data_IF_386520696055
#
_entry.id   IF_386520696055
#
_cell.length_a   1.000
_cell.length_b   1.000
_cell.length_c   1.000
_cell.angle_alpha   90.00
_cell.angle_beta   90.00
_cell.angle_gamma   90.00
#
_symmetry.space_group_name_H-M   'P 1'
#
loop_
_entity.id
_entity.type
_entity.pdbx_description
1 polymer ?
#
# COMPACT_ATOMS: atom_id res chain seq x y z
N UNK A 1 14.57 -23.50 -3.12
CA UNK A 1 14.02 -23.75 -1.96
C UNK A 1 12.49 -23.78 -2.37
N UNK A 2 11.19 -24.31 -2.09
CA UNK A 2 10.18 -24.29 -2.17
C UNK A 2 9.33 -23.58 -0.93
N UNK A 3 8.75 -22.89 -1.51
CA UNK A 3 8.41 -21.64 -0.77
C UNK A 3 6.71 -21.94 -0.96
N UNK A 4 5.61 -21.56 -0.06
CA UNK A 4 4.19 -21.41 -0.68
C UNK A 4 4.14 -20.10 0.18
N UNK A 5 3.46 -19.13 -0.85
CA UNK A 5 3.24 -17.81 -0.99
C UNK A 5 1.70 -17.67 -0.67
N UNK A 6 1.07 -17.51 0.89
CA UNK A 6 -0.13 -17.11 1.28
C UNK A 6 -0.60 -15.51 1.64
N UNK A 7 -1.71 -15.90 0.73
CA UNK A 7 -1.86 -14.19 0.11
C UNK A 7 -3.73 -14.22 0.27
N UNK A 8 -4.07 -12.54 0.45
CA UNK A 8 -5.59 -12.45 0.17
C UNK A 8 -6.37 -11.68 -1.11
N UNK A 9 -4.79 -11.51 -2.17
CA UNK A 9 -5.01 -10.88 -3.15
C UNK A 9 -3.78 -11.18 -4.12
N UNK A 10 -3.88 -11.99 -5.59
CA UNK A 10 -2.45 -11.45 -6.14
C UNK A 10 -3.31 -11.44 -7.67
N UNK A 11 -2.62 -10.46 -8.48
CA UNK A 11 -2.92 -10.13 -9.53
C UNK A 11 -2.77 -11.47 -10.72
N UNK A 12 -4.16 -11.36 -11.21
CA UNK A 12 -3.89 -12.08 -12.53
C UNK A 12 -3.32 -11.44 -13.74
N UNK A 13 -3.17 -12.20 -15.15
CA UNK A 13 -3.17 -11.49 -16.24
C UNK A 13 -4.33 -11.17 -17.11
N UNK A 14 -4.48 -10.27 -17.41
CA UNK A 14 -5.80 -9.94 -17.99
C UNK A 14 -6.04 -8.30 -17.30
N UNK A 15 -7.84 -7.98 -17.43
CA UNK A 15 -8.34 -6.82 -16.48
C UNK A 15 -7.57 -6.97 -15.21
N UNK A 16 -7.34 -7.74 -14.73
CA UNK A 16 -7.59 -8.02 -13.21
C UNK A 16 -6.84 -6.51 -12.51
N UNK A 17 -7.91 -5.68 -11.66
CA UNK A 17 -7.46 -4.36 -10.81
C UNK A 17 -6.63 -4.76 -9.59
N UNK A 18 -6.55 -6.02 -9.09
CA UNK A 18 -6.03 -6.51 -8.25
C UNK A 18 -4.45 -4.96 -7.83
N UNK A 19 -4.34 -5.13 -6.66
CA UNK A 19 -2.91 -4.84 -6.43
C UNK A 19 -1.86 -5.59 -6.92
N UNK A 20 -0.85 -4.92 -7.36
CA UNK A 20 0.25 -5.90 -8.36
C UNK A 20 1.41 -6.18 -7.14
N UNK A 21 1.97 -5.19 -6.22
CA UNK A 21 2.77 -5.34 -5.26
C UNK A 21 3.43 -6.94 -4.81
N UNK A 22 2.25 -7.84 -4.49
CA UNK A 22 3.27 -9.28 -4.21
C UNK A 22 3.47 -10.12 -5.61
N UNK A 23 2.83 -9.98 -6.58
CA UNK A 23 3.18 -10.67 -7.89
C UNK A 23 4.62 -9.77 -8.37
N UNK A 24 4.62 -8.60 -8.37
CA UNK A 24 6.15 -7.58 -8.37
C UNK A 24 7.04 -8.08 -7.72
N UNK A 25 6.38 -8.09 -6.06
CA UNK A 25 7.58 -8.58 -5.23
C UNK A 25 8.60 -10.10 -5.42
N UNK A 26 7.41 -11.35 -5.82
CA UNK A 26 7.72 -12.72 -5.99
C UNK A 26 8.63 -12.48 -6.94
N UNK A 27 8.22 -12.02 -8.42
CA UNK A 27 8.83 -11.88 -9.60
C UNK A 27 10.51 -11.56 -9.79
N UNK A 28 10.83 -10.78 -8.60
CA UNK A 28 11.71 -10.26 -8.35
C UNK A 28 12.84 -10.91 -7.15
N UNK A 29 12.30 -11.54 -6.62
CA UNK A 29 13.11 -12.66 -5.78
C UNK A 29 13.22 -13.67 -6.49
N UNK A 30 14.57 -14.56 -6.20
CA UNK A 30 15.54 -15.33 -6.97
C UNK A 30 14.60 -16.52 -8.02
N UNK A 31 15.62 -16.77 -8.54
CA UNK A 31 14.33 -17.34 -9.96
C UNK A 31 14.85 -19.27 -9.36
N UNK A 32 16.15 -19.34 -8.42
CA UNK A 32 16.52 -20.92 -7.77
C UNK A 32 15.24 -21.37 -7.08
N UNK A 33 14.23 -19.97 -6.37
CA UNK A 33 13.43 -20.71 -5.11
C UNK A 33 12.02 -21.40 -6.46
N UNK A 34 11.36 -22.44 -5.76
CA UNK A 34 10.12 -22.18 -6.57
C UNK A 34 9.11 -21.93 -5.33
N UNK A 35 8.12 -20.91 -6.42
CA UNK A 35 6.75 -20.28 -5.80
C UNK A 35 5.62 -20.82 -5.87
N UNK A 36 4.74 -21.06 -4.84
CA UNK A 36 2.97 -21.82 -5.15
C UNK A 36 2.24 -20.85 -4.26
N UNK A 37 1.53 -19.76 -5.08
CA UNK A 37 0.94 -19.36 -4.82
C UNK A 37 -0.79 -18.97 -4.23
N UNK A 38 -0.70 -19.15 -2.79
CA UNK A 38 -1.91 -19.35 -2.35
C UNK A 38 -3.33 -18.16 -2.45
N UNK A 39 -4.19 -18.56 -3.00
CA UNK A 39 -4.95 -17.19 -2.50
C UNK A 39 -6.41 -17.41 -3.25
N UNK A 40 -6.83 -16.69 -2.88
CA UNK A 40 -8.81 -16.38 -3.14
C UNK A 40 -8.98 -15.95 -4.33
N UNK A 41 -9.94 -16.94 -5.09
CA UNK A 41 -10.42 -16.96 -5.95
C UNK A 41 -11.36 -15.71 -6.30
N UNK A 42 -11.14 -14.62 -7.83
CA UNK A 42 -12.49 -13.72 -7.75
C UNK A 42 -13.28 -14.70 -8.75
N UNK A 43 -14.43 -14.33 -9.17
CA UNK A 43 -15.66 -14.56 -10.25
C UNK A 43 -14.98 -15.58 -11.22
N UNK A 44 -13.71 -15.48 -12.09
CA UNK A 44 -13.91 -16.29 -12.88
C UNK A 44 -12.81 -17.81 -12.70
N UNK A 45 -13.18 -18.66 -13.57
CA UNK A 45 -12.78 -19.65 -14.12
C UNK A 45 -11.24 -20.09 -13.94
N UNK A 46 -10.61 -19.65 -13.03
CA UNK A 46 -9.06 -19.85 -13.36
C UNK A 46 -8.41 -21.40 -12.24
N UNK A 47 -8.36 -21.90 -13.32
CA UNK A 47 -7.74 -23.56 -12.57
C UNK A 47 -6.04 -23.13 -12.12
N UNK A 48 -5.67 -23.46 -11.05
CA UNK A 48 -4.17 -23.82 -11.09
C UNK A 48 -2.96 -24.04 -12.09
N UNK A 49 -1.97 -23.66 -12.16
CA UNK A 49 -1.41 -23.22 -13.15
C UNK A 49 0.21 -22.77 -13.49
N UNK A 50 0.70 -22.75 -14.38
CA UNK A 50 2.11 -22.79 -14.42
C UNK A 50 2.09 -21.25 -14.51
N UNK A 51 2.70 -19.91 -14.33
CA UNK A 51 2.71 -19.06 -14.43
C UNK A 51 3.86 -18.70 -15.17
N UNK A 52 4.82 -18.79 -14.45
CA UNK A 52 6.05 -18.64 -15.01
C UNK A 52 7.59 -20.23 -14.87
N UNK A 53 8.51 -19.90 -14.89
CA UNK A 53 9.42 -20.86 -14.56
C UNK A 53 9.58 -21.59 -13.47
N UNK A 54 9.12 -20.47 -12.68
CA UNK A 54 9.17 -21.33 -11.13
C UNK A 54 8.06 -20.37 -10.23
N UNK A 55 6.82 -20.45 -11.00
CA UNK A 55 5.71 -19.61 -10.25
C UNK A 55 4.65 -20.81 -10.48
N UNK A 56 3.51 -21.11 -9.54
CA UNK A 56 2.67 -21.63 -9.56
C UNK A 56 1.68 -21.20 -8.95
N UNK A 57 0.26 -20.90 -9.64
CA UNK A 57 -0.94 -20.31 -8.99
C UNK A 57 -2.01 -21.42 -8.34
N UNK A 58 -2.35 -21.38 -7.09
CA UNK A 58 -2.89 -22.30 -6.73
C UNK A 58 -4.20 -21.15 -6.15
N UNK A 59 -5.58 -21.12 -6.94
CA UNK A 59 -6.75 -20.21 -6.55
C UNK A 59 -7.41 -21.17 -5.60
N UNK A 60 -7.91 -20.82 -4.81
CA UNK A 60 -9.10 -21.06 -4.06
C UNK A 60 -10.65 -20.54 -3.97
N UNK A 61 -11.50 -21.22 -4.32
CA UNK A 61 -12.87 -20.72 -3.63
C UNK A 61 -13.57 -21.20 -2.11
N UNK A 62 -13.78 -20.34 -2.41
CA UNK A 62 -14.77 -20.55 -0.31
C UNK A 62 -16.34 -20.14 -0.39
N UNK A 63 -16.85 -19.82 -1.28
CA UNK A 63 -18.35 -20.13 -1.88
C UNK A 63 -18.83 -20.54 -2.95
N UNK A 64 -19.71 -21.16 -3.05
CA UNK A 64 -20.81 -21.73 -4.30
C UNK A 64 -22.34 -21.34 -4.31
N UNK A 65 -22.58 -20.06 -5.23
CA UNK A 65 -21.30 -20.34 -6.29
C UNK A 65 -20.72 -19.16 -6.31
N UNK A 66 -19.82 -18.67 -6.99
CA UNK A 66 -18.37 -18.78 -7.18
C UNK A 66 -18.71 -17.35 -7.21
N UNK A 67 -19.46 -16.85 -7.94
CA UNK A 67 -19.60 -15.36 -8.25
C UNK A 67 -20.51 -14.36 -6.91
N UNK A 68 -20.50 -15.05 -5.44
CA UNK A 68 -20.51 -14.46 -4.24
C UNK A 68 -19.00 -14.39 -3.91
N UNK A 69 -17.72 -14.85 -3.84
CA UNK A 69 -16.50 -14.78 -4.00
C UNK A 69 -16.23 -13.53 -3.88
N UNK A 70 -16.39 -12.50 -3.24
CA UNK A 70 -16.28 -11.12 -3.42
C UNK A 70 -15.19 -10.29 -2.45
N UNK A 71 -14.59 -10.99 -1.41
CA UNK A 71 -13.92 -10.10 -0.40
C UNK A 71 -13.12 -9.90 -0.65
N UNK A 72 -12.17 -10.45 -1.62
CA UNK A 72 -11.11 -9.78 -2.38
C UNK A 72 -11.03 -8.62 -3.01
N UNK A 73 -11.95 -8.18 -3.66
CA UNK A 73 -12.48 -7.32 -4.58
C UNK A 73 -12.39 -5.84 -3.91
N UNK A 74 -12.66 -5.86 -2.15
CA UNK A 74 -12.62 -4.49 -1.65
C UNK A 74 -11.92 -4.39 -0.67
N UNK A 75 -11.27 -5.57 0.14
CA UNK A 75 -10.66 -5.73 1.17
C UNK A 75 -11.61 -6.32 2.34
N UNK A 76 -11.21 -7.23 3.32
CA UNK A 76 -11.74 -7.90 4.26
C UNK A 76 -12.85 -6.75 5.01
N UNK A 77 -11.96 -5.83 5.55
CA UNK A 77 -13.09 -4.74 6.19
C UNK A 77 -13.89 -4.07 5.56
N UNK A 78 -13.53 -3.34 4.53
CA UNK A 78 -14.61 -2.68 3.68
C UNK A 78 -15.45 -3.36 3.74
N UNK A 79 -15.50 -5.03 3.35
CA UNK A 79 -16.77 -5.61 2.61
C UNK A 79 -17.70 -6.06 3.73
N UNK A 80 -17.26 -5.93 5.09
CA UNK A 80 -17.69 -6.09 6.46
C UNK A 80 -18.72 -4.68 6.01
N UNK A 81 -18.13 -3.94 6.41
CA UNK A 81 -18.93 -2.47 6.20
C UNK A 81 -20.06 -2.41 5.49
N UNK A 82 -19.61 -3.10 4.62
CA UNK A 82 -21.20 -3.11 3.39
C UNK A 82 -22.06 -3.88 3.57
N UNK A 83 -21.90 -4.98 4.14
CA UNK A 83 -22.50 -5.96 4.44
C UNK A 83 -22.20 -7.53 5.18
N UNK A 84 -23.00 -6.70 6.83
CA UNK A 84 -23.06 -7.94 8.10
C UNK A 84 -22.52 -9.56 7.69
N UNK A 85 -23.28 -9.99 6.69
CA UNK A 85 -23.60 -11.53 6.20
C UNK A 85 -22.01 -11.62 5.90
N UNK A 86 -21.35 -10.51 4.77
CA UNK A 86 -19.79 -11.34 4.97
C UNK A 86 -19.01 -11.52 6.01
N UNK A 87 -19.00 -11.43 6.96
CA UNK A 87 -18.48 -12.19 8.21
C UNK A 87 -18.43 -13.83 8.21
N UNK A 88 -19.95 -14.31 7.72
CA UNK A 88 -19.80 -15.76 7.58
C UNK A 88 -18.66 -16.22 6.59
N UNK A 89 -19.02 -15.26 5.10
CA UNK A 89 -17.89 -15.57 4.17
C UNK A 89 -16.71 -15.04 4.45
N UNK A 90 -16.09 -14.61 5.55
CA UNK A 90 -15.21 -14.44 5.66
C UNK A 90 -14.62 -16.01 6.18
N UNK A 91 -15.58 -16.54 7.60
CA UNK A 91 -15.49 -17.60 8.32
C UNK A 91 -14.47 -18.62 7.37
N UNK A 92 -15.56 -19.00 6.00
CA UNK A 92 -15.43 -19.63 5.03
C UNK A 92 -14.27 -19.56 4.46
N UNK A 93 -13.57 -18.35 4.01
CA UNK A 93 -12.53 -18.00 3.38
C UNK A 93 -11.38 -18.94 4.25
N UNK A 94 -11.58 -18.46 5.59
CA UNK A 94 -10.50 -18.78 6.67
C UNK A 94 -10.59 -20.43 6.70
N UNK A 95 -11.59 -21.25 6.53
CA UNK A 95 -11.78 -22.73 6.60
C UNK A 95 -11.11 -23.04 5.22
N UNK A 96 -11.29 -22.69 4.18
CA UNK A 96 -11.27 -23.57 3.06
C UNK A 96 -9.77 -23.15 2.33
N UNK A 97 -9.34 -21.43 3.35
CA UNK A 97 -7.36 -20.87 2.95
C UNK A 97 -6.98 -22.26 3.59
N UNK A 98 -7.29 -22.59 5.13
CA UNK A 98 -6.55 -23.90 5.78
C UNK A 98 -6.69 -25.08 4.97
N UNK A 99 -7.57 -25.97 4.74
CA UNK A 99 -7.64 -26.91 3.89
C UNK A 99 -6.78 -26.76 2.84
N UNK A 100 -6.92 -25.90 1.96
CA UNK A 100 -6.20 -25.70 0.94
C UNK A 100 -4.68 -25.38 0.91
N UNK A 101 -3.99 -24.66 2.52
CA UNK A 101 -2.65 -24.78 2.54
C UNK A 101 -2.33 -25.59 2.99
N UNK A 102 -2.86 -26.46 3.94
CA UNK A 102 -2.27 -28.00 4.23
C UNK A 102 -2.54 -29.28 2.86
N UNK A 103 -3.49 -29.17 2.18
CA UNK A 103 -3.06 -30.13 0.80
C UNK A 103 -1.91 -29.44 -0.06
N UNK A 104 -1.69 -27.75 -0.22
CA UNK A 104 -0.25 -27.90 -0.44
C UNK A 104 0.65 -28.03 0.07
N UNK A 105 0.57 -28.19 1.49
CA UNK A 105 2.20 -28.13 2.65
C UNK A 105 2.29 -29.78 2.00
N UNK A 106 1.34 -30.41 2.10
CA UNK A 106 1.48 -32.39 2.13
C UNK A 106 1.90 -32.61 0.66
N UNK A 107 1.36 -31.37 -0.41
CA UNK A 107 1.95 -31.89 -1.51
C UNK A 107 3.26 -31.56 -2.14
N UNK A 108 3.46 -30.85 -1.99
CA UNK A 108 4.97 -29.69 -1.94
C UNK A 108 6.24 -29.90 -1.47
N UNK A 109 5.79 -29.98 0.07
CA UNK A 109 6.57 -30.26 0.91
C UNK A 109 7.43 -28.86 1.16
N UNK A 110 7.07 -27.99 1.30
CA UNK A 110 7.73 -26.48 1.40
C UNK A 110 8.60 -26.18 2.44
N UNK A 111 9.81 -25.57 2.37
CA UNK A 111 10.55 -25.24 3.41
C UNK A 111 10.30 -24.34 4.43
N UNK A 112 9.28 -22.76 3.36
CA UNK A 112 8.53 -21.56 4.19
C UNK A 112 7.85 -21.11 3.96
N UNK A 113 6.99 -21.71 4.82
CA UNK A 113 5.33 -20.63 4.63
C UNK A 113 5.30 -19.00 4.43
N UNK A 114 5.53 -18.17 3.24
CA UNK A 114 5.64 -16.41 3.15
C UNK A 114 4.23 -15.84 3.06
N UNK A 115 3.82 -15.56 3.91
CA UNK A 115 1.92 -14.95 4.29
C UNK A 115 2.80 -13.41 4.08
N UNK A 116 1.24 -12.58 3.46
CA UNK A 116 1.23 -11.29 3.40
C UNK A 116 -0.21 -10.96 4.39
N UNK A 117 0.40 -9.81 5.53
CA UNK A 117 -0.77 -9.78 6.49
C UNK A 117 -0.76 -10.52 7.46
N UNK A 118 -0.98 -10.67 8.58
CA UNK A 118 -0.97 -10.85 9.81
C UNK A 118 -2.19 -11.89 9.83
N UNK A 119 -3.46 -11.53 9.60
CA UNK A 119 -4.65 -12.33 9.34
C UNK A 119 -5.37 -11.85 8.33
N UNK A 120 -6.37 -12.78 7.76
CA UNK A 120 -6.26 -14.26 8.17
C UNK A 120 -4.92 -15.22 7.94
N UNK A 121 -3.75 -14.37 6.95
CA UNK A 121 -3.24 -15.57 6.09
C UNK A 121 -1.74 -15.94 7.29
N UNK A 122 -1.30 -15.07 7.85
CA UNK A 122 0.03 -15.42 8.48
C UNK A 122 -0.50 -16.27 10.18
N UNK A 123 -1.89 -15.92 10.56
CA UNK A 123 -2.45 -16.60 11.91
C UNK A 123 -2.80 -17.77 10.62
N UNK A 124 -3.41 -18.34 9.71
CA UNK A 124 -3.56 -19.93 9.15
C UNK A 124 -2.46 -20.39 8.91
N UNK A 125 -1.25 -19.34 8.68
CA UNK A 125 0.18 -20.36 8.39
C UNK A 125 0.76 -20.51 9.72
N UNK A 126 0.63 -19.96 10.51
CA UNK A 126 0.72 -20.13 11.86
C UNK A 126 0.93 -21.12 12.56
N UNK A 127 -0.82 -21.86 12.18
CA UNK A 127 -0.77 -22.91 12.93
C UNK A 127 -0.51 -24.17 11.83
N UNK A 128 -0.85 -23.92 11.11
CA UNK A 128 -0.27 -25.14 9.68
C UNK A 128 1.18 -25.54 10.28
N UNK A 129 1.69 -24.33 9.84
CA UNK A 129 3.51 -24.29 10.14
C UNK A 129 3.90 -24.99 11.83
N UNK A 130 3.28 -24.50 12.57
CA UNK A 130 3.13 -25.42 14.24
C UNK A 130 2.92 -26.61 14.44
N UNK A 131 1.95 -27.42 13.52
CA UNK A 131 1.98 -28.50 13.55
C UNK A 131 2.54 -29.20 12.44
N UNK A 132 2.92 -28.93 11.33
CA UNK A 132 3.34 -29.39 10.08
C UNK A 132 5.10 -29.37 10.14
N UNK A 133 5.79 -28.85 11.37
CA UNK A 133 7.34 -28.10 11.58
C UNK A 133 7.70 -27.76 10.49
N UNK A 134 7.02 -26.28 9.72
CA UNK A 134 7.30 -25.91 8.65
C UNK A 134 7.81 -24.62 9.19
N UNK A 135 8.32 -23.68 8.74
CA UNK A 135 9.19 -22.39 9.03
C UNK A 135 7.95 -21.36 8.62
N UNK A 136 7.48 -20.66 9.14
CA UNK A 136 6.39 -19.47 8.65
C UNK A 136 7.43 -18.06 9.02
N UNK A 137 6.72 -17.47 8.28
CA UNK A 137 7.21 -16.11 7.44
C UNK A 137 6.10 -15.29 7.30
N UNK A 138 6.30 -13.93 7.65
CA UNK A 138 5.12 -13.13 7.24
C UNK A 138 6.09 -11.69 6.92
N UNK A 139 5.01 -10.87 6.15
CA UNK A 139 4.98 -9.26 5.79
C UNK A 139 3.76 -8.57 6.09
N UNK A 140 4.09 -7.85 7.42
CA UNK A 140 2.44 -6.94 7.90
C UNK A 140 2.25 -5.70 6.84
N UNK A 141 0.88 -5.66 6.69
CA UNK A 141 1.20 -3.99 5.44
C UNK A 141 0.37 -3.33 6.28
N UNK A 142 -0.02 -3.09 7.94
CA UNK A 142 -0.39 -1.85 8.65
C UNK A 142 -2.03 -2.29 8.62
N UNK A 143 -3.21 -2.27 7.49
CA UNK A 143 -4.76 -2.06 7.92
C UNK A 143 -4.93 -3.55 8.59
N UNK A 144 -4.18 -4.90 8.43
CA UNK A 144 -4.37 -5.89 8.95
C UNK A 144 -4.19 -5.65 11.10
N UNK A 145 -2.82 -4.93 11.27
CA UNK A 145 -2.70 -4.74 12.73
C UNK A 145 -3.93 -3.69 12.83
N UNK A 146 -3.83 -2.92 12.70
CA UNK A 146 -5.77 -1.90 12.87
C UNK A 146 -6.56 -2.37 13.36
N UNK A 147 -6.99 -3.07 12.69
CA UNK A 147 -8.09 -4.06 12.14
C UNK A 147 -8.12 -5.10 13.71
N UNK A 148 -7.38 -5.88 13.87
CA UNK A 148 -6.56 -6.49 15.23
C UNK A 148 -6.74 -5.65 16.37
N UNK A 149 -6.30 -4.68 16.12
CA UNK A 149 -6.28 -3.75 17.32
C UNK A 149 -7.99 -3.41 18.11
N UNK A 150 -8.41 -3.21 17.05
CA UNK A 150 -10.16 -2.35 17.26
C UNK A 150 -10.66 -3.86 17.54
N UNK A 151 -10.15 -5.32 17.60
CA UNK A 151 -10.53 -6.22 17.95
C UNK A 151 -10.48 -6.56 19.88
N UNK A 152 -9.78 -5.73 20.10
CA UNK A 152 -9.31 -5.95 21.49
C UNK A 152 -8.22 -7.16 21.93
N UNK A 153 -8.86 -8.06 22.80
CA UNK A 153 -8.12 -9.10 23.57
C UNK A 153 -8.06 -10.13 22.38
N UNK A 154 -9.21 -10.67 21.38
CA UNK A 154 -9.10 -11.30 20.68
C UNK A 154 -8.30 -10.87 19.66
N UNK A 155 -8.25 -9.98 19.16
CA UNK A 155 -6.75 -9.28 18.34
C UNK A 155 -5.78 -9.22 18.56
N UNK A 156 -5.45 -8.81 19.72
CA UNK A 156 -4.15 -9.33 20.50
C UNK A 156 -3.50 -10.68 20.82
N UNK A 157 -4.76 -11.94 20.41
CA UNK A 157 -4.21 -12.88 20.82
C UNK A 157 -3.73 -13.52 19.40
N UNK A 158 -4.70 -13.13 18.39
CA UNK A 158 -4.39 -13.44 17.44
C UNK A 158 -2.74 -12.77 16.63
N UNK A 159 -2.41 -11.70 17.01
CA UNK A 159 -1.33 -11.26 16.78
C UNK A 159 -0.68 -12.13 17.49
N UNK A 160 -0.40 -11.71 18.92
CA UNK A 160 0.49 -12.66 19.72
C UNK A 160 0.77 -14.24 19.36
N UNK A 161 -0.56 -14.99 19.16
CA UNK A 161 0.07 -16.16 18.24
C UNK A 161 0.32 -16.51 17.02
N UNK A 162 -0.07 -15.51 15.83
CA UNK A 162 0.74 -15.83 15.13
C UNK A 162 2.63 -15.65 14.90
N UNK A 163 2.36 -14.29 16.20
CA UNK A 163 4.52 -13.78 16.21
C UNK A 163 5.17 -15.02 16.44
N UNK A 164 4.84 -15.32 17.54
CA UNK A 164 5.27 -16.49 18.70
C UNK A 164 5.44 -18.19 18.06
N UNK A 165 4.48 -17.81 17.19
CA UNK A 165 4.88 -19.33 16.02
C UNK A 165 5.28 -18.89 14.46
N UNK A 166 5.92 -17.81 13.72
CA UNK A 166 6.73 -17.45 12.99
C UNK A 166 8.02 -17.11 13.67
N UNK A 167 8.60 -17.77 12.49
CA UNK A 167 10.07 -17.50 12.35
C UNK A 167 10.91 -16.40 12.65
N UNK A 168 10.73 -15.67 11.26
CA UNK A 168 10.71 -14.15 11.23
C UNK A 168 9.18 -13.25 10.89
N UNK A 169 9.68 -12.02 11.04
CA UNK A 169 8.41 -10.99 10.05
C UNK A 169 9.50 -10.16 9.38
N UNK A 170 8.63 -9.18 8.46
CA UNK A 170 8.80 -7.67 8.12
C UNK A 170 7.57 -6.73 8.60
N UNK A 171 8.12 -5.89 8.51
CA UNK A 171 6.65 -4.70 8.62
C UNK A 171 6.81 -3.58 6.95
N UNK A 172 5.82 -2.82 6.65
CA UNK A 172 6.48 -1.87 5.65
C UNK A 172 6.50 -0.54 6.64
N UNK A 173 6.53 -0.67 7.90
CA UNK A 173 7.07 0.87 8.49
C UNK A 173 7.05 0.66 9.93
N UNK A 174 8.24 1.66 10.70
CA UNK A 174 8.65 1.69 11.89
C UNK A 174 7.33 1.71 12.85
N UNK A 175 6.33 2.41 12.70
CA UNK A 175 4.89 2.75 12.93
C UNK A 175 3.84 2.00 13.14
N UNK A 176 3.62 1.42 12.28
CA UNK A 176 3.37 -0.48 11.37
C UNK A 176 4.11 -1.07 13.15
N UNK A 177 5.21 -1.49 12.65
CA UNK A 177 6.29 -2.21 13.81
C UNK A 177 5.64 -1.99 14.59
N UNK A 178 5.81 -0.75 15.92
CA UNK A 178 5.70 -0.42 16.87
C UNK A 178 4.24 -0.69 17.11
N UNK A 179 3.03 -0.76 16.22
CA UNK A 179 1.80 -0.81 16.89
C UNK A 179 1.95 -2.63 16.78
N UNK A 180 2.33 -3.06 16.25
CA UNK A 180 2.25 -5.19 16.03
C UNK A 180 2.79 -5.41 17.11
N UNK A 181 4.11 -4.53 18.34
CA UNK A 181 5.14 -4.92 18.82
C UNK A 181 3.82 -4.51 19.87
N UNK A 182 3.29 -3.59 20.01
CA UNK A 182 2.61 -3.33 21.76
C UNK A 182 1.60 -4.03 21.69
N UNK A 183 1.54 -5.36 20.99
CA UNK A 183 0.25 -6.65 21.29
C UNK A 183 1.02 -7.86 22.05
N UNK A 184 2.57 -7.65 22.04
CA UNK A 184 3.30 -8.91 22.16
C UNK A 184 4.36 -8.90 23.18
N UNK A 185 4.24 -9.60 24.36
CA UNK A 185 5.74 -9.69 25.42
C UNK A 185 6.78 -9.46 24.63
N UNK A 186 7.97 -8.11 25.37
CA UNK A 186 8.44 -7.86 24.91
C UNK A 186 9.97 -9.55 24.62
N UNK A 187 9.78 -10.07 25.46
CA UNK A 187 10.45 -11.77 25.60
C UNK A 187 9.90 -12.84 24.60
N UNK A 188 9.08 -12.38 23.54
CA UNK A 188 8.87 -13.47 22.45
C UNK A 188 9.21 -12.57 21.10
N UNK A 189 9.57 -11.47 20.78
CA UNK A 189 9.65 -11.10 19.51
C UNK A 189 10.42 -11.78 18.64
N UNK A 190 10.28 -12.20 17.56
CA UNK A 190 11.24 -13.05 16.73
C UNK A 190 12.20 -11.75 15.98
N UNK A 191 12.90 -12.01 15.42
CA UNK A 191 14.07 -11.05 14.20
C UNK A 191 12.89 -10.82 13.12
N UNK A 192 12.75 -9.81 12.70
CA UNK A 192 12.17 -8.73 12.64
C UNK A 192 12.94 -7.57 11.84
N UNK A 193 12.45 -7.04 10.90
CA UNK A 193 13.25 -6.04 9.62
C UNK A 193 11.97 -5.27 9.58
N UNK A 194 12.28 -4.04 9.32
CA UNK A 194 10.91 -2.37 8.91
C UNK A 194 11.49 -3.14 6.79
N UNK A 195 11.18 -3.82 6.33
CA UNK A 195 11.03 -3.96 5.04
C UNK A 195 9.98 -2.81 4.01
N UNK A 196 9.91 -1.97 3.45
CA UNK A 196 8.87 -1.18 3.07
C UNK A 196 8.63 -1.23 1.55
N UNK A 197 7.06 -1.32 0.76
CA UNK A 197 6.84 -1.93 0.07
C UNK A 197 7.67 -1.05 -0.94
N UNK A 198 7.64 -2.20 -2.57
CA UNK A 198 8.59 -1.51 -3.93
C UNK A 198 7.73 -0.51 -4.90
N UNK A 199 8.37 0.04 -5.35
CA UNK A 199 7.42 0.76 -6.49
C UNK A 199 7.64 -0.28 -7.79
N UNK A 200 7.29 0.00 -8.83
CA UNK A 200 7.39 -0.68 -9.65
C UNK A 200 8.27 0.17 -11.13
N UNK A 201 9.12 -0.66 -11.56
CA UNK A 201 10.17 -0.33 -12.61
C UNK A 201 9.64 0.65 -13.25
N UNK A 202 8.70 0.53 -14.15
CA UNK A 202 7.72 2.01 -15.00
C UNK A 202 8.15 3.27 -14.47
N UNK A 203 7.81 3.64 -13.65
CA UNK A 203 7.95 4.88 -13.09
C UNK A 203 9.66 4.93 -13.00
N UNK A 204 10.41 4.29 -12.58
CA UNK A 204 11.96 4.75 -12.83
C UNK A 204 12.77 4.34 -14.71
N UNK A 205 12.34 3.88 -15.55
CA UNK A 205 12.45 3.30 -16.75
C UNK A 205 11.91 4.67 -18.07
N UNK A 206 10.60 4.76 -18.22
CA UNK A 206 9.83 5.26 -18.55
C UNK A 206 10.99 6.89 -18.54
N UNK A 207 11.06 8.07 -19.53
CA UNK A 207 11.69 8.98 -20.23
C UNK A 207 10.64 9.79 -19.35
N UNK A 208 11.23 11.04 -18.74
CA UNK A 208 10.31 11.94 -18.49
C UNK A 208 9.67 12.77 -19.44
N UNK A 209 8.44 12.92 -19.38
CA UNK A 209 7.66 14.06 -20.31
C UNK A 209 8.03 15.13 -19.77
N UNK A 210 8.32 16.10 -20.88
CA UNK A 210 8.22 17.39 -20.67
C UNK A 210 7.21 18.58 -20.65
N UNK A 211 7.03 18.90 -19.30
CA UNK A 211 6.15 19.41 -18.53
C UNK A 211 5.82 20.52 -19.75
N UNK A 212 4.79 20.58 -19.75
CA UNK A 212 3.91 21.89 -20.73
C UNK A 212 3.91 23.26 -19.91
N UNK A 213 4.26 23.91 -20.86
CA UNK A 213 3.93 25.59 -20.46
C UNK A 213 2.24 26.28 -20.00
N UNK A 214 2.75 26.62 -18.56
CA UNK A 214 1.75 26.78 -18.04
C UNK A 214 1.39 27.46 -17.23
N UNK A 215 0.87 28.65 -17.02
CA UNK A 215 0.49 29.90 -16.24
C UNK A 215 -0.17 29.30 -14.65
N UNK A 216 -0.12 27.99 -14.64
CA UNK A 216 -0.71 28.10 -13.58
C UNK A 216 -0.27 27.03 -12.67
N UNK A 217 0.17 27.10 -11.72
CA UNK A 217 0.54 25.96 -10.93
C UNK A 217 -0.16 24.75 -10.51
N UNK A 218 0.01 23.49 -10.89
CA UNK A 218 -0.55 21.99 -10.78
C UNK A 218 -0.13 21.48 -10.25
N UNK A 219 -0.94 21.18 -9.01
CA UNK A 219 -0.78 20.72 -7.93
C UNK A 219 -1.01 19.06 -8.42
N UNK A 220 -1.01 17.78 -7.91
CA UNK A 220 -1.29 16.61 -7.69
C UNK A 220 -1.77 15.52 -6.47
N UNK A 221 -2.76 15.49 -6.40
CA UNK A 221 -3.17 14.30 -5.88
C UNK A 221 -3.32 13.23 -6.33
N UNK A 222 -3.06 11.60 -5.74
CA UNK A 222 -3.48 10.33 -6.34
C UNK A 222 -3.08 9.17 -5.63
N UNK A 223 -4.61 8.81 -5.09
CA UNK A 223 -4.61 7.51 -4.39
C UNK A 223 -6.41 6.87 -4.28
N UNK A 224 -6.54 6.92 -2.99
CA UNK A 224 -8.06 6.26 -2.34
C UNK A 224 -8.04 7.74 -1.84
N UNK A 225 -9.40 7.59 -2.22
CA UNK A 225 -10.51 8.49 -1.46
C UNK A 225 -10.70 8.25 -0.08
N UNK A 226 -10.53 8.13 0.57
CA UNK A 226 -10.96 8.24 2.22
C UNK A 226 -10.72 9.21 3.02
N UNK A 227 -10.61 8.75 4.50
CA UNK A 227 -10.87 9.83 5.20
C UNK A 227 -9.71 9.78 5.52
N UNK A 228 -8.60 9.55 6.11
CA UNK A 228 -6.90 9.62 6.30
C UNK A 228 -6.01 9.92 5.14
N UNK A 229 -6.63 9.41 3.84
CA UNK A 229 -6.14 10.15 3.05
C UNK A 229 -5.63 12.01 3.02
N UNK A 230 -6.59 12.90 3.86
CA UNK A 230 -7.01 14.18 4.11
C UNK A 230 -6.81 15.13 2.79
N UNK A 231 -7.93 14.57 2.04
CA UNK A 231 -7.67 15.38 1.08
C UNK A 231 -8.45 16.32 0.88
N UNK A 232 -9.52 16.31 2.11
CA UNK A 232 -10.23 17.66 2.59
C UNK A 232 -9.50 18.64 3.04
N UNK A 233 -8.21 18.34 3.70
CA UNK A 233 -7.25 19.36 4.01
C UNK A 233 -6.56 19.73 3.45
N UNK A 234 -6.07 19.56 2.15
CA UNK A 234 -5.43 19.71 0.75
C UNK A 234 -6.94 20.68 -0.04
N UNK A 235 -7.92 20.73 -0.17
CA UNK A 235 -9.07 21.21 -0.93
C UNK A 235 -9.06 22.58 0.18
N UNK A 236 -9.00 22.58 1.19
CA UNK A 236 -9.03 23.80 2.38
C UNK A 236 -7.99 24.88 1.83
N UNK A 237 -6.35 24.42 2.06
CA UNK A 237 -5.22 24.64 1.84
C UNK A 237 -5.27 25.57 0.35
N UNK A 238 -5.50 25.24 -0.70
CA UNK A 238 -5.71 25.12 -1.96
C UNK A 238 -6.83 26.55 -2.39
N UNK A 239 -8.31 26.30 -1.41
CA UNK A 239 -9.07 27.77 -1.42
C UNK A 239 -8.43 28.80 -0.49
N UNK A 240 -7.56 28.63 0.43
CA UNK A 240 -6.77 29.87 1.07
C UNK A 240 -6.33 30.07 0.02
N UNK A 241 -5.18 29.31 0.01
CA UNK A 241 -3.98 29.95 -1.56
C UNK A 241 -4.83 30.47 -2.89
N UNK A 242 -5.76 30.70 -3.25
CA UNK A 242 -6.48 31.02 -4.46
C UNK A 242 -6.81 32.33 -4.05
N UNK A 243 -7.80 32.35 -2.44
CA UNK A 243 -8.48 33.89 -1.78
C UNK A 243 -7.35 34.41 -1.59
N UNK A 244 -6.51 34.27 -1.03
CA UNK A 244 -5.62 35.50 -0.02
C UNK A 244 -4.41 35.84 -1.24
N UNK A 245 -3.51 34.59 -1.87
CA UNK A 245 -2.44 34.73 -2.56
C UNK A 245 -2.79 35.31 -4.07
N UNK A 246 -4.19 35.07 -4.42
CA UNK A 246 -4.65 35.35 -5.78
C UNK A 246 -3.54 34.30 -6.71
N UNK A 247 -2.87 33.49 -6.47
CA UNK A 247 -2.20 32.12 -7.08
C UNK A 247 -3.33 31.84 -8.09
N UNK A 248 -2.80 31.34 -9.28
CA UNK A 248 -3.40 30.69 -10.19
C UNK A 248 -2.85 28.96 -9.88
N UNK A 249 -3.52 28.94 -9.08
CA UNK A 249 -3.10 27.31 -8.48
C UNK A 249 -4.75 26.35 -9.22
N UNK A 250 -3.88 25.23 -10.02
CA UNK A 250 -5.20 23.88 -10.33
C UNK A 250 -4.51 22.64 -9.29
N UNK A 251 -5.65 22.05 -9.20
CA UNK A 251 -5.37 20.63 -8.04
C UNK A 251 -6.33 19.71 -8.69
N UNK A 252 -5.44 18.71 -9.28
CA UNK A 252 -6.00 17.59 -10.13
C UNK A 252 -6.03 16.54 -8.48
N UNK A 253 -7.03 16.11 -8.82
CA UNK A 253 -7.17 14.70 -7.88
C UNK A 253 -8.03 13.51 -8.52
N UNK A 254 -6.58 11.97 -8.86
CA UNK A 254 -6.91 11.06 -8.96
C UNK A 254 -7.38 10.12 -8.04
N UNK A 255 -8.64 9.17 -8.57
CA UNK A 255 -8.73 8.24 -7.25
C UNK A 255 -10.09 8.26 -7.14
N UNK A 256 -10.69 7.30 -6.57
CA UNK A 256 -11.42 6.71 -6.29
C UNK A 256 -11.89 6.62 -4.30
N UNK A 257 -12.85 6.95 -4.11
CA UNK A 257 -13.35 5.75 -2.56
C UNK A 257 -14.60 6.45 -2.23
N UNK A 258 -14.59 5.96 -0.85
CA UNK A 258 -16.23 6.08 -0.18
C UNK A 258 -16.44 7.56 0.20
N UNK A 259 -15.33 8.73 0.05
CA UNK A 259 -15.38 10.03 0.86
C UNK A 259 -15.26 10.79 -0.72
N UNK A 260 -15.54 10.28 -1.95
CA UNK A 260 -15.40 11.21 -3.59
C UNK A 260 -16.39 12.52 -2.89
N UNK A 261 -17.80 11.75 -2.74
CA UNK A 261 -18.70 12.52 -3.09
C UNK A 261 -18.58 13.75 -2.07
N UNK A 262 -17.98 13.54 -0.76
CA UNK A 262 -18.03 14.47 0.29
C UNK A 262 -16.81 15.44 -0.22
N UNK A 263 -15.78 14.93 -0.71
CA UNK A 263 -14.81 15.89 -1.20
C UNK A 263 -15.16 16.74 -2.70
N UNK A 264 -16.12 16.26 -3.34
CA UNK A 264 -16.87 17.16 -4.80
C UNK A 264 -17.41 17.85 -3.81
N UNK A 265 -18.34 17.13 -3.01
CA UNK A 265 -19.39 19.00 -2.55
C UNK A 265 -18.31 20.10 -1.94
N UNK A 266 -17.77 19.46 -0.77
CA UNK A 266 -16.70 20.65 -0.16
C UNK A 266 -16.11 21.52 -1.35
N UNK A 267 -15.70 20.74 -2.48
CA UNK A 267 -14.99 21.49 -4.01
C UNK A 267 -16.10 22.79 -4.47
N UNK A 268 -17.39 22.05 -4.29
CA UNK A 268 -18.37 23.16 -4.79
C UNK A 268 -18.98 23.68 -3.67
N UNK A 269 -18.87 23.43 -2.35
CA UNK A 269 -19.35 24.51 -1.63
C UNK A 269 -18.08 26.33 -1.35
N UNK A 270 -17.30 25.67 -1.48
CA UNK A 270 -15.88 26.56 -1.45
C UNK A 270 -15.91 27.21 -2.80
N UNK A 271 -16.51 27.22 -4.21
CA UNK A 271 -16.64 28.04 -5.04
C UNK A 271 -15.07 27.45 -6.17
N UNK A 272 -14.63 26.08 -5.66
CA UNK A 272 -13.22 25.55 -6.64
C UNK A 272 -13.30 25.04 -8.05
N UNK A 273 -14.88 25.24 -8.34
CA UNK A 273 -15.05 24.10 -9.76
C UNK A 273 -14.21 24.37 -10.50
N UNK A 274 -13.27 25.81 -11.16
CA UNK A 274 -12.79 25.93 -12.09
C UNK A 274 -11.42 25.84 -11.47
N UNK A 275 -10.95 25.27 -10.58
CA UNK A 275 -9.76 25.14 -10.05
C UNK A 275 -9.28 23.78 -9.56
N UNK A 276 -10.32 23.20 -9.65
CA UNK A 276 -9.76 21.58 -8.92
C UNK A 276 -10.59 20.95 -10.07
N UNK A 277 -10.09 19.38 -10.59
CA UNK A 277 -10.63 18.55 -11.76
C UNK A 277 -10.61 17.21 -10.37
N UNK A 278 -11.46 16.30 -11.34
CA UNK A 278 -11.77 14.78 -10.22
C UNK A 278 -11.94 14.30 -11.85
N UNK A 279 -9.97 12.96 -11.27
CA UNK A 279 -10.58 11.84 -12.57
C UNK A 279 -10.63 10.78 -11.64
N UNK A 280 -11.43 9.13 -12.20
CA UNK A 280 -11.25 8.62 -11.89
C UNK A 280 -9.76 7.74 -11.95
N UNK A 281 -10.16 6.01 -11.47
CA UNK A 281 -8.82 5.52 -11.41
C UNK A 281 -8.05 5.33 -13.12
N UNK A 282 -6.69 5.65 -13.04
CA UNK A 282 -6.42 5.90 -14.24
C UNK A 282 -5.60 4.54 -14.17
N UNK A 283 -4.75 3.95 -15.38
CA UNK A 283 -3.42 2.87 -15.49
C UNK A 283 -2.41 3.60 -15.23
N UNK A 284 -1.24 2.82 -14.59
CA UNK A 284 -0.12 3.32 -14.32
C UNK A 284 0.78 4.52 -15.74
N UNK A 285 0.26 4.24 -16.52
CA UNK A 285 0.89 4.57 -17.79
C UNK A 285 0.67 5.88 -17.92
N UNK A 286 -0.51 6.10 -17.77
CA UNK A 286 -1.78 7.63 -17.73
C UNK A 286 -1.05 8.25 -16.67
N UNK A 287 -1.02 7.44 -15.30
CA UNK A 287 -0.70 8.27 -14.33
C UNK A 287 0.64 8.99 -14.18
N UNK A 288 1.74 8.38 -15.38
CA UNK A 288 2.80 8.75 -15.29
C UNK A 288 3.08 10.14 -15.62
N UNK A 289 1.91 10.23 -16.89
CA UNK A 289 1.69 11.27 -17.46
C UNK A 289 0.96 13.03 -16.73
N UNK A 290 0.29 12.34 -15.37
CA UNK A 290 -0.38 13.32 -14.98
C UNK A 290 1.12 13.49 -13.72
N UNK A 291 1.49 12.87 -13.53
CA UNK A 291 2.93 12.78 -12.63
C UNK A 291 3.72 14.03 -13.09
N UNK A 292 4.33 13.76 -14.37
CA UNK A 292 4.91 14.60 -14.81
C UNK A 292 4.89 15.86 -15.58
N UNK A 293 3.04 16.26 -15.50
CA UNK A 293 2.81 17.29 -16.01
C UNK A 293 2.92 18.37 -14.41
N UNK A 294 2.58 17.79 -13.42
CA UNK A 294 2.28 18.70 -12.31
C UNK A 294 3.49 18.86 -11.71
N UNK A 295 3.40 20.23 -10.89
CA UNK A 295 4.87 21.02 -10.27
C UNK A 295 5.02 20.25 -9.33
N UNK A 296 3.83 20.14 -8.01
CA UNK A 296 4.10 19.31 -7.25
C UNK A 296 3.02 18.12 -7.00
N UNK A 297 3.30 16.96 -6.17
CA UNK A 297 2.77 16.25 -5.11
C UNK A 297 2.58 16.08 -4.06
N UNK A 298 1.24 16.20 -4.00
CA UNK A 298 1.04 16.36 -1.85
C UNK A 298 0.41 15.23 -2.01
N UNK A 299 0.85 14.85 -0.38
CA UNK A 299 0.42 13.51 0.45
C UNK A 299 0.14 14.14 1.74
N UNK A 300 -1.13 14.54 1.72
CA UNK A 300 -1.47 15.14 2.97
C UNK A 300 -2.40 14.20 4.02
N UNK A 301 -1.61 12.94 4.42
CA UNK A 301 -2.09 12.14 4.76
C UNK A 301 -2.75 12.90 6.61
N UNK A 302 -3.61 12.18 7.04
CA UNK A 302 -3.73 12.65 8.25
C UNK A 302 -4.02 11.45 9.13
N UNK A 303 -3.67 11.57 10.61
CA UNK A 303 -3.81 10.47 11.74
C UNK A 303 -5.51 10.76 12.00
N UNK A 304 -5.83 9.77 11.90
CA UNK A 304 -7.13 9.99 12.28
C UNK A 304 -7.54 8.62 13.98
N UNK A 305 -8.48 8.83 14.87
CA UNK A 305 -8.76 7.78 15.77
C UNK A 305 -8.06 6.50 15.46
N UNK A 306 -8.15 5.86 14.04
CA UNK A 306 -8.72 4.49 13.71
C UNK A 306 -7.42 3.91 12.75
N UNK A 307 -6.96 4.78 11.72
CA UNK A 307 -5.84 5.15 10.72
C UNK A 307 -5.52 5.80 10.41
N UNK A 308 -4.27 5.68 9.73
CA UNK A 308 -3.15 6.22 9.59
C UNK A 308 -2.29 5.91 8.23
N UNK A 309 -1.50 6.82 7.18
CA UNK A 309 -0.44 6.30 6.13
C UNK A 309 0.86 5.17 6.78
N UNK A 310 0.45 4.09 6.47
CA UNK A 310 1.66 3.32 6.67
C UNK A 310 2.59 3.36 5.61
N UNK A 311 2.52 3.36 4.40
CA UNK A 311 3.25 3.83 3.55
C UNK A 311 2.97 4.11 2.19
N UNK A 312 2.98 5.47 1.82
CA UNK A 312 2.24 6.03 0.50
C UNK A 312 3.65 5.57 -0.59
N UNK A 313 2.82 4.92 -1.15
CA UNK A 313 3.36 4.44 -2.51
C UNK A 313 3.20 5.91 -3.49
N UNK A 314 2.25 6.20 -3.59
CA UNK A 314 2.37 7.45 -4.11
C UNK A 314 2.95 8.45 -4.34
N UNK A 315 3.76 8.72 -2.65
CA UNK A 315 4.97 9.30 -2.41
C UNK A 315 6.42 8.66 -3.23
N UNK A 316 6.41 7.95 -3.20
CA UNK A 316 7.89 7.26 -3.58
C UNK A 316 7.66 6.96 -5.47
N UNK A 317 6.40 6.79 -5.87
CA UNK A 317 6.34 7.07 -7.01
C UNK A 317 6.58 8.50 -8.00
N UNK A 318 6.06 9.39 -6.72
CA UNK A 318 6.13 10.57 -7.44
C UNK A 318 7.89 11.31 -7.63
N UNK A 319 8.34 10.55 -6.18
CA UNK A 319 9.96 10.69 -6.27
C UNK A 319 10.43 10.10 -7.08
N UNK A 320 10.15 9.12 -7.63
CA UNK A 320 10.88 8.27 -8.65
C UNK A 320 10.84 9.02 -10.01
N UNK A 321 9.87 10.20 -10.58
CA UNK A 321 9.62 10.86 -11.55
C UNK A 321 9.90 12.10 -11.08
N UNK A 322 10.92 12.20 -10.53
CA UNK A 322 11.18 13.85 -10.09
C UNK A 322 10.77 14.90 -9.78
N UNK A 323 9.51 14.83 -8.72
CA UNK A 323 8.89 15.98 -7.96
C UNK A 323 8.74 16.28 -6.96
N UNK A 324 8.92 17.42 -6.67
CA UNK A 324 8.55 17.87 -5.12
C UNK A 324 7.09 17.45 -4.71
N UNK A 325 7.74 16.88 -3.59
CA UNK A 325 6.74 16.40 -2.82
C UNK A 325 6.27 16.75 -1.30
N UNK A 326 4.80 17.21 -1.26
CA UNK A 326 4.76 18.09 -0.39
C UNK A 326 4.07 16.52 0.73
N UNK A 327 4.40 16.57 1.83
CA UNK A 327 4.16 15.70 2.69
C UNK A 327 3.82 15.77 4.17
N UNK A 328 2.42 15.02 4.60
CA UNK A 328 2.49 15.22 6.00
C UNK A 328 3.48 14.51 6.91
N UNK A 329 3.36 15.07 8.30
CA UNK A 329 4.75 14.30 9.15
C UNK A 329 3.93 13.07 9.42
N UNK A 330 2.39 12.44 9.22
CA UNK A 330 2.19 11.52 9.79
C UNK A 330 2.55 10.13 8.82
N UNK A 331 3.12 10.22 8.07
CA UNK A 331 3.31 9.12 6.94
C UNK A 331 4.28 8.19 7.79
N UNK A 332 3.83 6.81 7.12
CA UNK A 332 4.67 5.38 7.78
C UNK A 332 6.10 5.81 6.66
N UNK A 333 6.69 7.31 6.30
CA UNK A 333 8.42 6.60 5.47
C UNK A 333 8.77 8.42 5.90
N UNK A 334 8.75 8.59 6.83
CA UNK A 334 8.78 10.01 7.84
C UNK A 334 10.25 9.97 7.86
N UNK A 335 10.65 9.00 8.41
CA UNK A 335 12.24 8.63 8.85
C UNK A 335 13.39 8.54 7.73
N UNK A 336 12.25 8.53 6.51
CA UNK A 336 13.64 8.73 5.22
C UNK A 336 13.59 10.28 4.90
N UNK A 337 12.76 11.15 5.20
CA UNK A 337 12.77 12.17 4.74
C UNK A 337 12.98 13.33 5.43
N UNK A 338 13.71 14.51 4.81
CA UNK A 338 14.36 15.57 5.06
C UNK A 338 14.21 16.64 4.24
N UNK A 339 14.70 17.91 4.22
CA UNK A 339 14.09 19.04 3.21
C UNK A 339 15.03 18.77 2.40
N UNK A 340 16.21 18.18 2.13
CA UNK A 340 17.00 17.97 1.39
C UNK A 340 16.05 16.88 0.21
N UNK A 341 15.07 16.75 0.37
CA UNK A 341 14.09 15.68 -0.55
C UNK A 341 12.62 15.51 -0.43
N UNK A 342 12.41 16.14 0.48
CA UNK A 342 10.73 16.43 0.21
C UNK A 342 10.44 17.76 1.18
N UNK A 343 9.47 18.43 1.12
CA UNK A 343 8.36 19.23 1.85
C UNK A 343 7.82 18.69 3.11
N UNK A 344 7.71 18.64 4.44
CA UNK A 344 7.18 18.14 5.32
C UNK A 344 6.23 19.25 5.89
N UNK A 345 5.02 18.72 6.56
CA UNK A 345 3.98 20.02 6.72
C UNK A 345 3.10 18.83 8.35
N UNK A 346 2.71 19.75 8.93
CA UNK A 346 2.65 18.94 10.29
C UNK A 346 0.83 18.17 10.27
N UNK A 347 0.85 17.19 10.40
CA UNK A 347 -0.60 16.58 10.28
C UNK A 347 -1.79 17.61 11.14
N UNK A 348 -3.01 17.36 10.08
CA UNK A 348 -4.13 17.68 10.62
C UNK A 348 -4.17 19.39 10.14
N UNK A 349 -2.74 19.61 9.81
CA UNK A 349 -3.06 21.49 9.89
C UNK A 349 -3.14 22.05 8.48
N UNK A 350 -3.94 22.72 8.54
CA UNK A 350 -4.38 23.16 6.76
C UNK A 350 -3.44 24.51 7.28
N UNK A 351 -3.56 25.25 8.34
CA UNK A 351 -2.56 26.49 7.57
C UNK A 351 -0.90 26.38 7.80
N UNK A 352 -0.33 25.43 8.37
CA UNK A 352 1.14 24.67 7.80
C UNK A 352 1.08 24.12 6.49
N UNK A 353 0.07 23.21 6.20
CA UNK A 353 -0.07 23.03 4.85
C UNK A 353 -0.45 24.04 3.94
N UNK A 354 -0.71 25.12 3.48
CA UNK A 354 -0.74 26.12 2.91
C UNK A 354 0.26 26.78 2.74
N UNK A 355 1.33 27.10 4.11
CA UNK A 355 2.64 27.80 4.14
C UNK A 355 3.48 26.70 3.24
N UNK A 356 3.39 25.54 3.55
CA UNK A 356 4.25 24.59 2.71
C UNK A 356 4.24 24.70 1.45
N UNK A 357 3.05 24.79 0.62
CA UNK A 357 2.79 24.93 -0.24
C UNK A 357 3.15 26.07 -1.38
N UNK A 358 2.66 27.24 -0.22
CA UNK A 358 3.39 28.27 -0.81
C UNK A 358 5.23 28.69 -0.95
N UNK A 359 5.69 28.57 0.07
CA UNK A 359 7.45 28.15 0.17
C UNK A 359 7.78 27.42 -0.92
N UNK A 360 7.09 26.26 -1.34
CA UNK A 360 7.31 24.93 -2.39
C UNK A 360 7.04 26.17 -3.67
N UNK A 361 6.28 26.85 -3.90
CA UNK A 361 6.31 27.94 -5.02
C UNK A 361 7.14 28.59 -5.32
N UNK A 362 7.74 28.84 -4.03
CA UNK A 362 8.96 30.32 -4.13
C UNK A 362 10.43 29.73 -3.89
N UNK A 363 10.25 28.38 -3.84
CA UNK A 363 11.61 28.07 -4.16
C UNK A 363 12.27 28.29 -5.73
N UNK A 364 13.37 28.64 -5.55
CA UNK A 364 14.29 28.65 -6.58
C UNK A 364 14.39 27.92 -7.57
N UNK A 365 14.14 27.49 -8.79
CA UNK A 365 14.72 26.64 -9.68
C UNK A 365 15.94 25.55 -9.38
N UNK A 366 16.80 26.01 -9.38
CA UNK A 366 18.47 25.35 -8.93
C UNK A 366 17.76 24.33 -7.21
N UNK A 367 17.36 25.19 -6.88
CA UNK A 367 17.38 24.21 -5.33
C UNK A 367 15.76 23.06 -5.54
N UNK A 368 14.65 23.45 -6.50
CA UNK A 368 13.56 22.63 -6.73
C UNK A 368 14.21 21.23 -7.94
N UNK A 369 15.50 21.33 -8.55
CA UNK A 369 16.19 20.89 -9.52
C UNK A 369 17.04 19.78 -8.32
N UNK A 370 17.50 20.32 -7.28
CA UNK A 370 18.15 19.48 -6.05
C UNK A 370 17.24 18.42 -5.41
N UNK A 371 16.38 19.79 -4.41
CA UNK A 371 15.16 18.37 -4.25
C UNK A 371 15.13 17.10 -4.93
N UNK A 372 14.28 17.35 -6.00
CA UNK A 372 13.96 16.52 -7.16
C UNK A 372 14.99 15.50 -7.41
N UNK A 373 16.10 15.70 -7.32
CA UNK A 373 17.20 15.06 -7.98
C UNK A 373 17.34 14.04 -6.67
N UNK A 374 17.46 14.54 -5.59
CA UNK A 374 17.44 13.92 -4.16
C UNK A 374 16.66 12.84 -3.62
N UNK A 375 15.67 13.37 -4.07
CA UNK A 375 13.95 12.79 -4.03
C UNK A 375 13.79 11.29 -4.79
N UNK A 376 14.77 11.57 -6.14
CA UNK A 376 14.79 10.66 -6.77
C UNK A 376 15.86 9.38 -6.97
N UNK A 377 16.86 10.00 -6.14
CA UNK A 377 17.85 9.37 -4.90
C UNK A 377 17.69 8.32 -4.60
N UNK A 378 16.76 9.03 -3.45
CA UNK A 378 15.89 8.34 -1.78
C UNK A 378 15.25 7.06 -2.73
N UNK A 379 14.65 7.38 -3.77
CA UNK A 379 13.30 6.43 -4.40
C UNK A 379 14.11 5.49 -5.00
N UNK A 380 15.66 5.01 -5.27
CA UNK A 380 16.20 3.78 -6.33
C UNK A 380 15.99 2.79 -4.90
N UNK A 381 15.95 2.73 -3.49
CA UNK A 381 16.77 1.86 -2.34
C UNK A 381 14.81 1.25 -2.58
N UNK A 382 13.54 1.66 -3.44
CA UNK A 382 12.31 1.03 -2.55
C UNK A 382 11.86 0.68 -4.14
N UNK A 383 13.17 0.18 -5.54
CA UNK A 383 12.49 -0.20 -6.54
C UNK A 383 12.33 -2.29 -5.96
N UNK A 384 11.64 -2.66 -6.78
CA UNK A 384 11.39 -4.44 -6.77
C UNK A 384 12.18 -4.81 -6.35
N UNK A 385 13.46 -4.79 -7.58
CA UNK A 385 14.70 -5.38 -7.26
C UNK A 385 15.61 -5.21 -5.71
N UNK A 386 15.69 -4.17 -5.62
CA UNK A 386 16.20 -4.08 -3.84
C UNK A 386 15.32 -4.82 -2.96
N UNK A 387 13.84 -4.18 -3.14
CA UNK A 387 12.93 -4.69 -1.95
C UNK A 387 12.80 -6.16 -1.95
N UNK A 388 12.70 -7.25 -2.73
CA UNK A 388 12.31 -8.01 -2.75
C UNK A 388 13.70 -9.16 -2.58
N UNK A 389 15.46 -8.49 -2.95
CA UNK A 389 16.41 -8.61 -2.36
C UNK A 389 16.41 -8.29 -1.07
N UNK A 390 16.14 -7.79 -0.64
CA UNK A 390 16.55 -7.32 0.76
C UNK A 390 15.75 -8.45 1.93
N UNK A 391 14.40 -8.78 1.09
CA UNK A 391 13.20 -9.51 1.94
C UNK A 391 13.21 -11.34 1.64
N UNK A 392 14.15 -11.63 0.74
CA UNK A 392 14.86 -12.50 0.33
C UNK A 392 15.72 -13.10 1.25
N UNK A 393 16.78 -12.28 1.70
CA UNK A 393 18.19 -11.84 2.18
C UNK A 393 17.85 -12.59 3.72
N UNK A 394 16.72 -11.53 4.35
CA UNK A 394 16.23 -11.41 5.38
C UNK A 394 15.26 -12.81 6.07
N UNK A 395 14.12 -13.05 4.67
CA UNK A 395 13.37 -13.96 5.35
C UNK A 395 13.78 -15.32 5.41
N UNK A 396 14.77 -15.55 4.24
CA UNK A 396 14.87 -17.45 3.93
C UNK A 396 16.26 -17.43 4.05
N UNK A 397 17.14 -17.11 4.46
CA UNK A 397 18.48 -16.80 4.95
C UNK A 397 19.11 -16.83 6.34
#
# INVERSE_FOLDING_TARGET
>A
MKIVVNTSTFKQDGVDTSPNFINNLIRNMNTASTFYILYPRKKEKVKSRKMEKNIYLYPYSYLIPRKFCNLSKYGLYPSIQKNKLNILSIFLMIFFQLINLVKICLQKKPDFIYSHWVFPQAFVSALVGKVMGIKVVFTSHGSDVKILKKMGSVGNFIINFTVKNSHRFTSVSKKNLELLKSSIPKNYIPENKIIPMGVDNIFFQKKLTEKKLSENINILYFGRIVEYKGIDLLISAVSRIISLEHKKVKLLIIGSGIELNNIKNQSYLLGLNNHIEFIDFVNQNDLIQYIDQSDFVVVPSKITKTEFEAGPLTLIESMARQKICIVSDSVGFIEYLNEENSLVFRSNDVDHLCEVILKAIEIPDEDKNNICLNAKNLSLQFKYSSISKNTEDFIFN
#
